data_IF_761416922613
#
_entry.id   IF_761416922613
#
_cell.length_a   1.000
_cell.length_b   1.000
_cell.length_c   1.000
_cell.angle_alpha   90.00
_cell.angle_beta   90.00
_cell.angle_gamma   90.00
#
_symmetry.space_group_name_H-M   'P 1'
#
loop_
_entity.id
_entity.type
_entity.pdbx_description
1 polymer ?
#
# COMPACT_ATOMS: atom_id res chain seq x y z
N UNK A 1 22.58 -8.99 -1.54
CA UNK A 1 21.57 -7.32 -2.14
C UNK A 1 21.19 -7.21 -3.31
N UNK A 2 21.56 -8.06 -4.44
CA UNK A 2 20.79 -8.17 -5.49
C UNK A 2 19.52 -8.72 -5.73
N UNK A 3 19.36 -9.48 -5.02
CA UNK A 3 18.09 -10.63 -4.05
C UNK A 3 16.97 -9.80 -3.69
N UNK A 4 17.39 -8.88 -2.67
CA UNK A 4 16.57 -7.54 -2.03
C UNK A 4 15.86 -6.61 -2.83
N UNK A 5 17.18 -6.58 -3.94
CA UNK A 5 16.37 -5.45 -5.10
C UNK A 5 15.07 -6.54 -5.28
N UNK A 6 15.56 -7.32 -6.07
CA UNK A 6 14.35 -8.00 -7.08
C UNK A 6 13.12 -8.01 -6.22
N UNK A 7 13.26 -8.83 -4.59
CA UNK A 7 12.17 -8.78 -3.84
C UNK A 7 11.60 -7.20 -3.83
N UNK A 8 12.20 -6.28 -3.49
CA UNK A 8 11.53 -4.34 -3.97
C UNK A 8 10.76 -4.47 -5.54
N UNK A 9 11.36 -4.85 -6.07
CA UNK A 9 11.16 -4.69 -7.90
C UNK A 9 9.98 -5.39 -7.90
N UNK A 10 9.87 -6.91 -7.10
CA UNK A 10 8.38 -7.66 -7.10
C UNK A 10 7.66 -7.18 -6.34
N UNK A 11 7.83 -6.19 -5.26
CA UNK A 11 6.83 -6.04 -4.52
C UNK A 11 5.76 -5.00 -4.50
N UNK A 12 6.78 -3.78 -5.50
CA UNK A 12 5.95 -3.01 -6.10
C UNK A 12 5.23 -3.03 -7.42
N UNK A 13 6.11 -3.87 -8.43
CA UNK A 13 5.19 -4.71 -9.82
C UNK A 13 3.86 -5.04 -9.36
N UNK A 14 3.93 -6.25 -8.22
CA UNK A 14 2.95 -6.93 -7.73
C UNK A 14 1.68 -5.87 -7.24
N UNK A 15 1.96 -4.72 -6.92
CA UNK A 15 1.26 -3.74 -5.93
C UNK A 15 0.36 -3.27 -7.27
N UNK A 16 0.88 -2.90 -8.35
CA UNK A 16 0.23 -2.17 -9.55
C UNK A 16 -1.20 -2.18 -9.73
N UNK A 17 -1.52 -4.26 -9.90
CA UNK A 17 -2.50 -4.48 -10.58
C UNK A 17 -3.86 -4.58 -9.34
N UNK A 18 -3.55 -3.94 -8.80
CA UNK A 18 -4.53 -4.02 -7.25
C UNK A 18 -4.71 -2.40 -6.77
N UNK A 19 -5.85 -1.62 -6.57
CA UNK A 19 -6.45 -0.80 -5.93
C UNK A 19 -5.78 -0.60 -4.67
N UNK A 20 -5.58 -1.48 -3.45
CA UNK A 20 -5.04 -1.79 -2.56
C UNK A 20 -3.34 -2.06 -2.87
N UNK A 21 -2.53 -2.20 -3.86
CA UNK A 21 -1.61 -2.52 -3.81
C UNK A 21 -0.41 -1.60 -3.55
N UNK A 22 -0.77 -0.04 -4.10
CA UNK A 22 0.39 0.79 -3.52
C UNK A 22 -0.72 1.90 -3.17
N UNK A 23 0.02 2.72 -2.65
CA UNK A 23 -0.51 4.48 -2.20
C UNK A 23 -0.89 4.95 -3.28
N UNK A 24 -0.19 4.86 -4.60
CA UNK A 24 -0.58 5.78 -5.83
C UNK A 24 -1.54 5.30 -6.58
N UNK A 25 -1.61 3.75 -6.50
CA UNK A 25 -2.91 2.93 -7.16
C UNK A 25 -4.15 3.34 -6.46
N UNK A 26 -4.34 3.59 -5.28
CA UNK A 26 -5.46 3.81 -4.08
C UNK A 26 -5.55 5.40 -4.20
N UNK A 27 -4.65 6.11 -5.05
CA UNK A 27 -4.50 7.95 -4.77
C UNK A 27 -6.16 7.70 -6.16
N UNK A 28 -5.68 7.04 -7.55
CA UNK A 28 -6.20 7.18 -8.54
C UNK A 28 -7.22 6.51 -8.59
N UNK A 29 -7.60 5.33 -7.67
CA UNK A 29 -8.74 4.72 -7.85
C UNK A 29 -9.86 5.90 -6.92
N UNK A 30 -9.23 6.19 -5.73
CA UNK A 30 -10.15 7.07 -4.77
C UNK A 30 -10.67 8.51 -5.65
N UNK A 31 -9.67 8.51 -6.19
CA UNK A 31 -10.14 9.82 -7.28
C UNK A 31 -11.15 9.57 -8.90
N UNK A 32 -11.35 8.35 -8.24
CA UNK A 32 -12.24 7.98 -9.95
C UNK A 32 -11.70 8.11 -11.32
N UNK A 33 -10.59 8.15 -11.13
CA UNK A 33 -9.66 7.89 -12.56
C UNK A 33 -9.59 6.36 -13.03
N UNK A 34 -9.95 4.97 -12.53
CA UNK A 34 -9.90 3.96 -12.71
C UNK A 34 -10.47 3.28 -11.84
N UNK A 35 -11.31 2.36 -12.25
CA UNK A 35 -12.58 1.20 -11.54
C UNK A 35 -11.26 0.18 -11.10
N UNK A 36 -12.05 -0.71 -9.92
CA UNK A 36 -11.45 -1.81 -9.63
C UNK A 36 -11.02 -2.97 -10.45
N UNK A 37 -11.71 -2.95 -11.45
CA UNK A 37 -11.54 -4.60 -12.45
C UNK A 37 -10.62 -3.68 -13.18
N UNK A 38 -10.43 -2.65 -13.58
CA UNK A 38 -9.35 -1.90 -14.72
C UNK A 38 -7.71 -2.38 -14.23
N UNK A 39 -7.52 -2.48 -13.40
CA UNK A 39 -6.38 -2.24 -12.71
C UNK A 39 -5.83 -4.24 -12.83
N UNK A 40 -6.88 -4.80 -13.26
CA UNK A 40 -6.20 -6.18 -13.43
C UNK A 40 -5.44 -6.36 -15.30
N UNK A 41 -6.25 -5.42 -15.94
CA UNK A 41 -5.48 -4.88 -17.13
C UNK A 41 -4.17 -5.25 -16.84
N UNK A 42 -3.44 -4.32 -15.85
CA UNK A 42 -2.00 -3.70 -15.45
C UNK A 42 -0.81 -5.44 -15.04
N UNK A 43 -1.78 -6.69 -14.92
CA UNK A 43 -1.12 -8.05 -14.71
C UNK A 43 -0.11 -8.41 -15.26
N UNK A 44 -0.18 -8.65 -16.91
CA UNK A 44 0.55 -8.77 -17.37
C UNK A 44 1.70 -7.56 -17.87
N UNK A 45 1.38 -6.66 -17.42
CA UNK A 45 2.38 -5.60 -17.22
C UNK A 45 3.32 -5.24 -16.44
N UNK A 46 2.86 -5.73 -14.95
CA UNK A 46 3.57 -5.51 -13.93
C UNK A 46 4.47 -6.68 -13.90
N UNK A 47 4.10 -8.47 -14.57
CA UNK A 47 4.92 -9.56 -14.54
C UNK A 47 6.16 -9.09 -15.61
N UNK A 48 5.83 -8.65 -16.58
CA UNK A 48 7.08 -8.06 -17.74
C UNK A 48 7.63 -6.89 -17.15
N UNK A 49 7.43 -5.60 -16.02
CA UNK A 49 8.04 -4.84 -15.54
C UNK A 49 9.30 -5.28 -14.24
N UNK A 50 8.77 -6.60 -14.07
CA UNK A 50 9.31 -7.58 -12.85
C UNK A 50 10.13 -8.30 -13.44
N UNK A 51 10.05 -9.41 -14.55
CA UNK A 51 10.72 -10.30 -14.79
C UNK A 51 12.00 -9.71 -15.95
N UNK A 52 11.82 -8.40 -16.20
CA UNK A 52 12.68 -7.85 -17.35
C UNK A 52 14.01 -7.30 -16.46
N UNK A 53 14.15 -6.70 -15.14
CA UNK A 53 15.10 -6.49 -13.96
C UNK A 53 15.57 -8.40 -13.52
N UNK A 54 14.62 -8.58 -13.24
CA UNK A 54 15.07 -10.19 -12.46
C UNK A 54 16.14 -10.59 -13.25
N UNK A 55 15.78 -10.58 -14.78
CA UNK A 55 16.45 -11.87 -15.74
C UNK A 55 17.82 -11.16 -15.64
N UNK A 56 17.98 -9.67 -15.58
CA UNK A 56 18.99 -8.97 -15.96
C UNK A 56 20.17 -8.96 -14.64
N UNK A 57 19.69 -8.86 -12.80
CA UNK A 57 20.17 -9.29 -12.01
C UNK A 57 20.60 -11.00 -11.62
N UNK A 58 19.63 -11.35 -12.19
CA UNK A 58 20.00 -13.20 -11.98
C UNK A 58 21.67 -13.75 -12.63
N UNK A 59 22.32 -12.42 -13.51
CA UNK A 59 23.55 -13.07 -13.90
C UNK A 59 24.66 -12.48 -12.75
N UNK A 60 24.28 -11.59 -11.69
CA UNK A 60 25.15 -10.78 -10.68
C UNK A 60 24.48 -11.27 -8.93
N UNK A 61 23.23 -12.35 -9.15
CA UNK A 61 23.38 -12.72 -7.62
C UNK A 61 24.24 -14.34 -7.58
N UNK A 62 25.12 -14.28 -6.19
CA UNK A 62 26.07 -15.15 -6.32
C UNK A 62 24.73 -16.49 -5.70
N UNK A 63 25.60 -17.86 -5.98
CA UNK A 63 24.70 -18.71 -5.70
C UNK A 63 24.91 -19.20 -4.65
N UNK A 64 24.32 -18.81 -3.59
CA UNK A 64 24.61 -18.83 -2.00
C UNK A 64 22.97 -18.78 -1.58
N UNK A 65 22.57 -19.88 -0.64
CA UNK A 65 21.16 -19.93 -0.06
C UNK A 65 21.54 -20.25 1.35
N UNK A 66 20.57 -19.26 2.17
CA UNK A 66 20.53 -19.21 3.77
C UNK A 66 20.39 -20.78 3.89
N UNK A 67 20.99 -21.24 5.32
CA UNK A 67 20.61 -22.42 5.93
C UNK A 67 18.78 -22.22 6.38
N UNK A 68 18.53 -23.18 6.21
CA UNK A 68 16.62 -23.15 6.50
C UNK A 68 16.77 -23.24 8.01
N UNK A 69 16.60 -22.77 9.21
CA UNK A 69 16.57 -22.99 10.06
C UNK A 69 14.90 -24.14 10.33
N UNK A 70 15.14 -24.94 11.09
CA UNK A 70 14.08 -25.82 11.43
C UNK A 70 13.09 -25.23 12.28
N UNK A 71 13.08 -24.10 12.19
CA UNK A 71 11.84 -23.86 13.72
C UNK A 71 10.63 -23.71 12.98
N UNK A 72 9.87 -24.40 14.33
CA UNK A 72 8.49 -24.80 13.60
C UNK A 72 7.56 -23.41 14.17
N UNK A 73 6.98 -22.48 13.15
CA UNK A 73 6.10 -21.65 13.28
C UNK A 73 4.75 -21.45 13.65
N UNK A 74 4.54 -21.37 14.91
CA UNK A 74 3.14 -21.96 15.22
C UNK A 74 2.90 -20.30 15.39
N UNK A 75 1.19 -20.66 14.93
CA UNK A 75 0.55 -19.45 14.55
C UNK A 75 -0.02 -18.67 16.53
N UNK A 76 -0.12 -18.10 16.60
CA UNK A 76 -0.50 -17.36 18.31
C UNK A 76 -1.54 -17.13 18.49
N UNK A 77 -2.34 -17.34 19.41
CA UNK A 77 -3.58 -17.69 19.91
C UNK A 77 -4.42 -16.06 19.17
N UNK A 78 -5.58 -16.20 18.68
CA UNK A 78 -6.16 -15.11 17.79
C UNK A 78 -5.89 -14.98 16.40
N UNK A 79 -4.59 -15.45 15.65
CA UNK A 79 -3.66 -15.21 14.78
C UNK A 79 -4.50 -15.57 13.46
N UNK A 80 -5.74 -16.78 13.24
CA UNK A 80 -6.50 -17.19 12.63
C UNK A 80 -7.59 -16.26 12.10
N UNK A 81 -7.75 -15.70 13.33
CA UNK A 81 -9.15 -14.44 13.32
C UNK A 81 -8.92 -13.38 13.29
N UNK A 82 -7.84 -12.27 13.81
CA UNK A 82 -6.82 -11.34 12.96
C UNK A 82 -6.72 -11.50 11.27
N UNK A 83 -6.56 -12.49 10.77
CA UNK A 83 -6.21 -12.86 9.37
C UNK A 83 -7.42 -12.68 8.76
N UNK A 84 -8.48 -13.21 9.65
CA UNK A 84 -9.63 -13.07 8.58
C UNK A 84 -10.63 -12.04 8.73
N UNK A 85 -9.99 -11.03 10.37
CA UNK A 85 -10.84 -9.80 10.58
C UNK A 85 -10.02 -8.90 9.14
N UNK A 86 -8.66 -9.10 8.36
CA UNK A 86 -7.71 -8.54 7.64
C UNK A 86 -8.20 -8.37 6.96
N UNK A 87 -8.69 -9.54 5.77
CA UNK A 87 -9.14 -10.14 4.65
C UNK A 87 -11.03 -9.23 4.91
N UNK A 88 -11.35 -9.40 5.49
CA UNK A 88 -12.86 -8.79 6.06
C UNK A 88 -13.04 -7.12 5.26
N UNK A 89 -11.81 -6.50 6.37
CA UNK A 89 -11.78 -5.26 6.21
C UNK A 89 -11.04 -4.80 5.20
N UNK A 90 -10.80 -5.22 4.32
CA UNK A 90 -10.21 -4.94 2.64
C UNK A 90 -11.51 -5.60 2.42
N UNK A 91 -12.24 -6.50 2.14
CA UNK A 91 -13.25 -6.75 1.23
C UNK A 91 -14.73 -6.00 1.73
N UNK A 92 -14.41 -5.46 3.09
CA UNK A 92 -15.59 -4.26 3.47
C UNK A 92 -15.62 -2.59 2.90
N UNK A 93 -13.90 -2.32 2.72
CA UNK A 93 -13.32 -1.01 2.43
C UNK A 93 -14.01 -0.91 0.96
N UNK A 94 -13.61 -2.27 -0.08
CA UNK A 94 -13.85 -2.24 -1.17
C UNK A 94 -15.35 -2.64 -1.65
N UNK A 95 -16.24 -3.05 -0.89
CA UNK A 95 -17.54 -3.06 -0.82
C UNK A 95 -17.83 -1.41 -0.96
N UNK A 96 -18.28 -1.12 0.31
CA UNK A 96 -18.58 0.20 0.37
C UNK A 96 -18.00 1.35 -0.37
N UNK A 97 -17.05 1.21 -1.40
CA UNK A 97 -16.47 2.01 -2.14
C UNK A 97 -17.88 1.58 -3.65
N UNK A 98 -17.64 0.08 -3.40
CA UNK A 98 -18.07 -0.06 -5.35
C UNK A 98 -20.11 0.07 -5.19
N UNK A 99 -20.02 -0.23 -3.94
CA UNK A 99 -21.60 -0.62 -3.70
C UNK A 99 -22.65 0.38 -2.93
N UNK A 100 -21.60 0.86 -2.47
CA UNK A 100 -22.57 2.03 -1.03
C UNK A 100 -22.16 3.15 -1.60
N UNK A 101 -21.01 3.63 -2.48
CA UNK A 101 -20.31 4.54 -2.86
C UNK A 101 -19.61 5.37 -1.73
N UNK A 102 -19.42 5.11 -0.39
CA UNK A 102 -18.98 5.72 0.26
C UNK A 102 -17.64 5.71 0.43
N UNK A 103 -16.79 6.60 0.88
CA UNK A 103 -15.35 6.29 0.68
C UNK A 103 -14.73 5.50 1.49
N UNK A 104 -13.54 4.50 0.84
CA UNK A 104 -13.31 3.46 1.38
C UNK A 104 -12.49 3.48 2.90
N UNK A 105 -12.25 4.70 3.33
CA UNK A 105 -11.75 4.66 4.48
C UNK A 105 -12.78 4.39 5.55
N UNK A 106 -13.94 4.26 5.67
CA UNK A 106 -14.98 4.15 6.50
C UNK A 106 -15.08 2.22 6.71
N UNK A 107 -14.73 1.63 5.45
CA UNK A 107 -14.36 0.56 5.97
C UNK A 107 -13.37 -0.19 6.42
N UNK A 108 -12.21 0.60 6.06
CA UNK A 108 -11.29 0.20 6.85
C UNK A 108 -11.27 0.63 8.41
N UNK A 109 -11.79 1.52 8.77
CA UNK A 109 -12.11 2.02 10.50
C UNK A 109 -13.45 1.01 11.02
N UNK A 110 -14.64 0.70 10.29
CA UNK A 110 -14.94 -0.84 10.70
C UNK A 110 -14.43 -1.80 10.73
N UNK A 111 -13.60 -1.82 9.91
CA UNK A 111 -12.12 -3.08 10.35
C UNK A 111 -11.76 -3.09 11.43
N UNK A 112 -10.71 -1.93 11.74
CA UNK A 112 -10.35 -1.52 12.77
C UNK A 112 -10.88 -1.54 14.23
N UNK A 113 -12.35 -0.72 13.82
CA UNK A 113 -13.45 -1.35 15.07
C UNK A 113 -13.04 -2.69 15.51
N UNK A 114 -13.76 -3.64 14.20
CA UNK A 114 -13.75 -4.91 14.73
C UNK A 114 -12.79 -5.66 15.41
N UNK A 115 -11.33 -5.23 14.69
CA UNK A 115 -9.85 -5.58 15.04
C UNK A 115 -10.09 -5.25 17.00
N UNK A 116 -10.51 -3.94 17.45
CA UNK A 116 -10.39 -3.32 18.20
C UNK A 116 -10.87 -3.92 19.61
N UNK A 117 -12.37 -4.64 19.16
CA UNK A 117 -13.01 -5.78 19.70
C UNK A 117 -12.67 -6.91 20.16
N UNK A 118 -11.62 -7.78 18.69
CA UNK A 118 -11.40 -9.02 19.00
C UNK A 118 -9.98 -8.55 20.19
N UNK A 119 -9.19 -7.55 19.81
CA UNK A 119 -7.77 -7.37 20.85
C UNK A 119 -8.28 -7.03 22.35
N UNK A 120 -9.38 -6.40 22.26
CA UNK A 120 -9.92 -6.43 23.47
C UNK A 120 -10.46 -7.70 24.27
N UNK A 121 -10.55 -8.79 23.42
CA UNK A 121 -11.20 -10.24 24.07
C UNK A 121 -10.37 -11.22 23.75
N UNK A 122 -8.86 -10.72 22.95
CA UNK A 122 -7.92 -11.49 23.39
C UNK A 122 -7.16 -11.20 24.91
N UNK A 123 -6.94 -9.63 24.96
CA UNK A 123 -6.66 -9.30 25.99
C UNK A 123 -7.16 -9.65 27.56
N UNK A 124 -8.43 -9.80 27.82
CA UNK A 124 -9.13 -10.23 28.48
C UNK A 124 -9.00 -11.73 28.57
N UNK A 125 -9.61 -12.81 27.84
CA UNK A 125 -9.50 -14.10 28.01
C UNK A 125 -8.87 -15.14 27.09
N UNK A 126 -8.39 -14.41 25.90
CA UNK A 126 -7.33 -15.27 24.72
C UNK A 126 -6.11 -15.73 25.51
N UNK A 127 -4.98 -14.81 25.76
CA UNK A 127 -4.04 -14.79 26.40
C UNK A 127 -3.89 -16.17 27.65
N UNK A 128 -4.74 -15.78 28.73
CA UNK A 128 -5.18 -16.84 30.26
C UNK A 128 -4.85 -17.94 29.51
N UNK A 129 -6.08 -18.52 28.33
CA UNK A 129 -6.00 -20.04 28.78
C UNK A 129 -4.16 -20.64 27.73
N UNK A 130 -3.57 -19.59 27.49
CA UNK A 130 -2.45 -20.06 26.54
C UNK A 130 -1.18 -20.00 27.45
N UNK A 131 -1.41 -18.88 28.11
CA UNK A 131 -0.21 -19.01 29.48
C UNK A 131 -0.62 -19.74 30.53
N UNK A 132 -1.72 -20.38 30.59
CA UNK A 132 -1.86 -21.77 31.64
C UNK A 132 -1.08 -22.65 30.99
N UNK A 133 -1.55 -23.02 29.37
CA UNK A 133 -0.79 -23.96 28.69
C UNK A 133 0.42 -24.42 29.00
N UNK A 134 1.13 -23.27 28.48
CA UNK A 134 2.62 -23.27 28.89
C UNK A 134 3.57 -22.78 30.12
N UNK A 135 2.31 -23.37 31.32
CA UNK A 135 2.88 -23.34 32.35
C UNK A 135 3.54 -21.47 33.59
N UNK A 136 3.31 -20.40 32.73
CA UNK A 136 3.75 -19.58 33.04
C UNK A 136 3.24 -18.57 34.03
N UNK A 137 3.95 -18.47 35.19
CA UNK A 137 3.30 -17.75 36.74
C UNK A 137 2.97 -16.33 36.21
N UNK A 138 1.94 -16.23 37.40
CA UNK A 138 1.08 -15.29 37.30
C UNK A 138 1.36 -14.13 37.03
N UNK A 139 3.06 -13.72 37.98
CA UNK A 139 3.46 -12.70 38.20
C UNK A 139 4.59 -12.21 36.79
N UNK A 140 4.63 -13.17 35.68
CA UNK A 140 5.29 -12.76 34.71
C UNK A 140 4.35 -12.61 33.24
N UNK A 141 3.00 -12.58 33.62
CA UNK A 141 2.30 -12.33 32.76
C UNK A 141 1.42 -10.82 31.98
N UNK A 142 2.22 -9.71 33.01
CA UNK A 142 2.02 -8.74 32.59
C UNK A 142 2.36 -7.80 31.38
N UNK A 143 3.46 -7.98 31.05
CA UNK A 143 4.48 -7.72 30.08
C UNK A 143 4.18 -8.06 28.77
N UNK A 144 3.51 -8.90 28.24
CA UNK A 144 3.28 -9.81 26.60
C UNK A 144 1.94 -9.24 26.23
N UNK A 145 0.68 -8.56 26.89
CA UNK A 145 -0.50 -8.41 26.72
C UNK A 145 -0.93 -7.37 25.40
N UNK A 146 -1.55 -8.50 24.41
CA UNK A 146 -1.73 -7.53 23.17
C UNK A 146 -2.74 -6.47 23.52
N UNK A 147 -1.87 -5.47 22.60
CA UNK A 147 -1.96 -4.03 22.88
C UNK A 147 -2.30 -3.32 21.41
N UNK A 148 -3.44 -3.46 20.41
CA UNK A 148 -3.44 -2.10 19.89
C UNK A 148 -3.19 -1.42 19.77
N UNK A 149 -3.59 -0.48 21.01
CA UNK A 149 -3.00 0.98 21.01
C UNK A 149 -1.27 1.35 20.95
N UNK A 150 -0.52 0.42 21.35
CA UNK A 150 1.13 0.35 21.38
C UNK A 150 1.42 -0.07 19.97
N UNK A 151 0.58 -1.01 18.87
CA UNK A 151 0.68 -1.12 17.39
C UNK A 151 0.37 0.10 16.62
N UNK A 152 -0.73 1.21 16.95
CA UNK A 152 -1.14 2.45 16.45
C UNK A 152 -0.20 3.06 16.55
N UNK A 153 0.53 3.03 17.80
CA UNK A 153 1.52 4.37 18.35
C UNK A 153 3.06 4.01 17.61
N UNK A 154 3.24 2.79 16.71
CA UNK A 154 4.49 2.23 16.22
C UNK A 154 3.80 2.83 14.71
N UNK A 155 2.69 3.55 14.59
CA UNK A 155 2.90 3.91 13.18
C UNK A 155 3.69 5.33 13.10
N UNK A 156 3.91 5.46 11.45
CA UNK A 156 4.82 6.27 11.51
C UNK A 156 4.71 7.89 10.85
N UNK A 157 4.18 8.50 12.45
CA UNK A 157 3.75 9.61 12.38
C UNK A 157 4.46 10.62 11.63
N UNK A 158 5.67 10.57 11.40
CA UNK A 158 6.78 11.32 10.83
C UNK A 158 6.53 11.51 9.17
N UNK A 159 6.41 10.16 8.52
CA UNK A 159 5.74 9.89 7.31
C UNK A 159 4.87 10.29 6.84
N UNK A 160 3.33 10.41 8.02
CA UNK A 160 2.47 11.32 7.83
C UNK A 160 2.17 12.65 8.38
N UNK A 161 3.13 13.31 8.45
CA UNK A 161 3.25 14.76 8.72
C UNK A 161 4.12 15.06 7.00
N UNK A 162 5.00 14.36 6.98
CA UNK A 162 5.79 14.50 5.53
C UNK A 162 4.88 14.45 4.68
N UNK A 163 4.15 13.61 4.55
CA UNK A 163 2.65 13.72 3.35
C UNK A 163 2.17 14.96 3.23
N UNK A 164 1.74 14.97 4.83
CA UNK A 164 0.58 16.17 4.95
C UNK A 164 1.22 17.24 4.31
N UNK A 165 2.50 17.67 4.69
CA UNK A 165 2.76 19.14 4.20
C UNK A 165 3.28 18.76 2.85
N UNK A 166 3.89 18.05 1.74
CA UNK A 166 3.96 18.26 0.97
C UNK A 166 2.64 17.99 0.00
N UNK A 167 2.13 17.52 0.29
CA UNK A 167 0.18 17.41 -0.36
C UNK A 167 -0.28 18.25 -0.43
N UNK A 168 -0.14 19.20 1.00
CA UNK A 168 -0.45 20.68 0.87
C UNK A 168 0.23 21.85 0.46
N UNK A 169 1.53 21.36 -0.14
CA UNK A 169 2.33 22.24 -0.52
C UNK A 169 1.89 22.30 -1.68
N UNK A 170 1.99 21.27 -3.16
CA UNK A 170 1.11 20.57 -3.72
C UNK A 170 -0.61 21.30 -4.38
N UNK A 171 -1.31 21.21 -3.14
CA UNK A 171 -2.19 21.85 -3.16
C UNK A 171 -2.36 23.53 -3.41
N UNK A 172 -1.47 24.41 -2.51
CA UNK A 172 -0.89 25.60 -2.79
C UNK A 172 -0.79 25.87 -4.44
N UNK A 173 0.10 25.04 -4.86
CA UNK A 173 0.52 25.55 -6.58
C UNK A 173 -0.58 25.08 -7.15
N UNK A 174 -1.57 24.20 -6.97
CA UNK A 174 -2.79 24.21 -7.78
C UNK A 174 -3.79 25.15 -7.04
N UNK A 175 -3.91 25.44 -6.65
CA UNK A 175 -4.75 27.07 -5.91
C UNK A 175 -4.32 28.10 -6.79
N UNK A 176 -2.98 28.17 -6.77
CA UNK A 176 -2.52 29.41 -7.87
C UNK A 176 -2.20 29.11 -9.46
N UNK A 177 -2.32 28.07 -9.67
CA UNK A 177 -2.79 27.79 -11.00
C UNK A 177 -1.21 27.39 -11.59
N UNK A 178 -0.39 27.13 -10.96
CA UNK A 178 1.22 26.79 -11.69
C UNK A 178 1.04 25.43 -11.91
N UNK A 179 0.08 24.59 -11.70
CA UNK A 179 0.05 22.95 -12.07
C UNK A 179 -1.25 23.03 -13.62
N UNK A 180 -2.29 24.32 -13.62
CA UNK A 180 -2.79 23.97 -14.96
C UNK A 180 -1.39 24.61 -16.22
N UNK A 181 -0.38 25.49 -15.97
CA UNK A 181 0.62 25.80 -16.43
C UNK A 181 1.37 24.53 -17.11
N UNK A 182 1.33 23.23 -15.73
CA UNK A 182 2.76 22.75 -15.97
C UNK A 182 2.00 21.79 -17.11
N UNK A 183 0.32 21.65 -16.45
CA UNK A 183 -0.72 20.27 -17.35
C UNK A 183 -0.56 21.04 -18.85
N UNK A 184 -0.57 21.59 -19.17
CA UNK A 184 -0.82 22.70 -20.56
C UNK A 184 0.49 22.08 -21.08
N UNK A 185 1.39 22.73 -20.54
CA UNK A 185 2.98 22.14 -21.24
C UNK A 185 3.63 21.01 -21.39
N UNK A 186 2.99 19.96 -20.40
CA UNK A 186 3.35 18.90 -20.60
C UNK A 186 2.16 17.47 -21.38
N UNK A 187 1.35 17.64 -20.64
CA UNK A 187 0.32 16.93 -21.19
C UNK A 187 -0.45 17.77 -22.21
N UNK A 188 -0.78 18.81 -22.48
CA UNK A 188 -0.99 19.24 -24.20
C UNK A 188 -0.01 19.41 -25.06
N UNK A 189 1.27 19.59 -24.81
CA UNK A 189 2.26 19.95 -26.21
C UNK A 189 3.19 18.42 -26.26
N UNK A 190 3.71 17.75 -24.88
CA UNK A 190 4.39 16.68 -25.10
C UNK A 190 3.27 15.22 -25.59
N UNK A 191 1.92 15.40 -25.05
CA UNK A 191 1.24 14.27 -24.91
C UNK A 191 1.05 13.55 -24.01
N UNK A 192 0.18 12.41 -23.43
CA UNK A 192 -0.02 11.91 -22.50
C UNK A 192 1.14 10.96 -22.03
N UNK A 193 1.79 10.17 -23.41
CA UNK A 193 2.80 8.79 -23.08
C UNK A 193 3.97 9.50 -22.80
N UNK A 194 4.75 11.15 -23.45
CA UNK A 194 5.80 11.20 -23.21
C UNK A 194 5.84 11.79 -21.71
N UNK A 195 4.84 12.04 -21.28
CA UNK A 195 4.79 13.05 -20.14
C UNK A 195 4.35 12.12 -19.01
N UNK A 196 3.55 10.96 -18.97
CA UNK A 196 3.67 10.12 -18.30
C UNK A 196 5.54 9.15 -17.80
N UNK A 197 5.59 9.22 -18.84
CA UNK A 197 7.29 8.12 -18.87
C UNK A 197 7.92 9.09 -18.19
N UNK A 198 7.99 10.88 -18.47
CA UNK A 198 8.82 11.53 -17.89
C UNK A 198 8.68 11.33 -16.14
N UNK A 199 6.99 11.56 -15.74
CA UNK A 199 7.12 11.85 -14.31
C UNK A 199 7.04 10.26 -13.85
N UNK A 200 7.28 9.11 -14.64
CA UNK A 200 7.57 8.09 -14.32
C UNK A 200 9.09 8.14 -13.88
N UNK A 201 9.56 8.80 -14.72
CA UNK A 201 11.57 8.78 -14.49
C UNK A 201 11.78 9.56 -13.68
N UNK A 202 10.83 10.60 -12.97
CA UNK A 202 11.26 11.87 -12.22
C UNK A 202 11.44 11.37 -10.82
N UNK A 203 9.48 10.21 -10.61
CA UNK A 203 9.39 9.18 -9.46
C UNK A 203 10.70 8.43 -9.08
N UNK A 204 11.33 7.82 -9.79
CA UNK A 204 12.75 7.22 -9.57
C UNK A 204 13.06 8.15 -8.74
N UNK A 205 13.83 9.80 -8.75
CA UNK A 205 14.00 10.53 -7.63
C UNK A 205 13.40 11.19 -6.56
N UNK A 206 12.30 11.36 -7.08
CA UNK A 206 11.21 12.20 -6.00
C UNK A 206 10.12 10.61 -5.84
N UNK A 207 9.84 11.09 -4.48
CA UNK A 207 8.70 9.86 -4.10
C UNK A 207 7.34 10.35 -4.80
N UNK A 208 6.67 9.11 -5.23
CA UNK A 208 5.79 8.43 -6.24
C UNK A 208 4.35 9.89 -5.53
N UNK A 209 4.65 9.30 -4.41
CA UNK A 209 3.02 9.85 -3.69
C UNK A 209 2.99 11.42 -4.08
N UNK A 210 3.61 12.16 -4.02
CA UNK A 210 3.65 13.48 -4.11
C UNK A 210 3.68 13.96 -5.65
N UNK A 211 4.36 13.09 -6.44
CA UNK A 211 4.38 13.46 -7.99
C UNK A 211 2.92 13.04 -8.27
N UNK A 212 2.38 11.76 -7.88
CA UNK A 212 1.22 10.96 -8.47
C UNK A 212 0.01 12.72 -8.13
N UNK A 213 -0.02 13.00 -6.65
CA UNK A 213 -1.05 14.12 -6.60
C UNK A 213 -0.56 15.24 -7.34
N UNK A 214 0.17 15.70 -7.60
CA UNK A 214 0.35 16.59 -8.49
C UNK A 214 -0.31 16.48 -9.89
N UNK A 215 -0.34 15.35 -10.72
CA UNK A 215 -0.52 15.02 -12.02
C UNK A 215 -2.12 14.92 -11.62
N UNK A 216 -3.04 14.02 -10.32
CA UNK A 216 -4.07 14.13 -10.05
C UNK A 216 -4.64 15.62 -9.84
N UNK A 217 -4.13 16.62 -9.43
CA UNK A 217 -4.50 18.14 -9.44
C UNK A 217 -4.53 19.03 -10.73
N UNK A 218 -3.41 18.34 -11.27
CA UNK A 218 -3.74 19.08 -12.81
C UNK A 218 -4.35 18.74 -13.58
N UNK A 219 -4.75 17.29 -13.27
CA UNK A 219 -5.82 16.15 -14.08
C UNK A 219 -6.00 16.69 -15.26
N UNK A 220 -5.40 15.79 -15.92
CA UNK A 220 -5.12 15.93 -17.59
C UNK A 220 -6.38 14.84 -18.43
N UNK A 221 -6.90 15.88 -19.19
CA UNK A 221 -7.66 14.97 -20.16
C UNK A 221 -6.73 13.95 -20.75
N UNK A 222 -6.56 12.38 -20.23
CA UNK A 222 -5.95 11.56 -20.83
C UNK A 222 -6.88 10.09 -20.54
N UNK A 223 -6.50 9.06 -21.51
CA UNK A 223 -7.40 8.03 -21.65
C UNK A 223 -6.99 6.63 -20.27
N UNK A 224 -7.96 5.96 -20.01
CA UNK A 224 -7.54 4.83 -19.42
C UNK A 224 -5.96 4.11 -19.42
N UNK A 225 -5.69 4.06 -20.09
CA UNK A 225 -4.41 3.23 -20.75
C UNK A 225 -3.40 3.99 -19.82
N UNK A 226 -4.05 5.97 -20.10
CA UNK A 226 -2.63 6.76 -19.41
C UNK A 226 -2.70 6.68 -18.03
N UNK A 227 -3.68 6.40 -17.11
CA UNK A 227 -3.57 6.39 -15.67
C UNK A 227 -3.41 5.20 -15.59
N UNK A 228 -3.82 3.93 -16.10
CA UNK A 228 -3.17 2.85 -15.54
C UNK A 228 -1.25 2.89 -15.40
N UNK A 229 -0.93 3.48 -16.92
CA UNK A 229 0.52 3.27 -17.50
C UNK A 229 1.31 4.47 -16.24
N UNK A 230 0.44 5.78 -15.58
CA UNK A 230 1.22 6.28 -14.24
C UNK A 230 1.07 5.71 -12.86
N UNK A 231 0.43 4.30 -12.73
CA UNK A 231 0.51 3.59 -12.01
C UNK A 231 1.32 2.68 -11.64
N UNK A 232 1.64 2.13 -13.39
CA UNK A 232 2.75 1.52 -13.35
C UNK A 232 4.82 1.60 -13.30
#
# INVERSE_FOLDING_TARGET
VPAFVNIIVAANAGGAWSPFGDITTLMVWTAGKVETQMFAYLMIPSIVNWIIPALILYAFVPNEFPEAGDEKIEFKPGAKVTICLGIFTIATAVSFHQFLHLPPFLGMMLGLGLLMMQGFYLKVWGEKKHLDSIGVPEDQREDDKFDIFKKVANVEFDTLLFFFGVLTAVGALQYVGYLAIVSESMYGNLGPTISNTLVGILSAIVDNIPVMYAVLKMDPAMGLDQWLLITL
#
